data_IF_385012928297
#
_entry.id   IF_385012928297
#
_cell.length_a   1.000
_cell.length_b   1.000
_cell.length_c   1.000
_cell.angle_alpha   90.00
_cell.angle_beta   90.00
_cell.angle_gamma   90.00
#
_symmetry.space_group_name_H-M   'P 1'
#
loop_
_entity.id
_entity.type
_entity.pdbx_description
1 polymer ?
#
# COMPACT_ATOMS: atom_id res chain seq x y z
N UNK A 1 -9.70 5.72 5.54
CA UNK A 1 -7.83 6.11 5.05
C UNK A 1 -7.83 7.05 5.50
N UNK A 2 -8.06 8.47 4.80
CA UNK A 2 -7.64 9.57 5.30
C UNK A 2 -8.19 10.14 6.65
N UNK A 3 -8.78 9.73 7.81
CA UNK A 3 -8.79 10.50 9.16
C UNK A 3 -7.78 9.68 9.76
N UNK A 4 -7.02 8.90 9.17
CA UNK A 4 -6.31 7.54 10.30
C UNK A 4 -4.68 8.38 10.03
N UNK A 5 -4.90 8.69 8.21
CA UNK A 5 -3.25 9.77 7.40
C UNK A 5 -3.30 11.08 8.01
N UNK A 6 -4.77 11.72 8.62
CA UNK A 6 -4.62 12.83 9.22
C UNK A 6 -4.03 12.74 10.19
N UNK A 7 -4.13 12.02 11.34
CA UNK A 7 -4.41 11.06 12.72
C UNK A 7 -2.92 11.35 12.84
N UNK A 8 -1.92 10.67 11.91
CA UNK A 8 -0.81 10.36 11.36
C UNK A 8 0.36 10.93 10.16
N UNK A 9 0.22 11.68 10.40
CA UNK A 9 0.61 12.79 8.89
C UNK A 9 2.18 12.39 8.62
N UNK A 10 3.55 11.78 9.39
CA UNK A 10 4.19 10.85 9.48
C UNK A 10 4.26 10.02 8.95
N UNK A 11 3.28 8.95 9.05
CA UNK A 11 3.17 7.61 8.82
C UNK A 11 3.43 7.26 7.34
N UNK A 12 4.26 6.37 7.05
CA UNK A 12 5.43 5.57 6.32
C UNK A 12 3.80 4.43 5.72
N UNK A 13 3.52 4.40 4.45
CA UNK A 13 2.68 3.82 3.91
C UNK A 13 3.37 2.35 2.87
N UNK A 14 2.90 1.48 3.33
CA UNK A 14 3.43 0.22 2.36
C UNK A 14 1.93 -0.24 2.23
N UNK A 15 2.11 -1.14 0.71
CA UNK A 15 1.06 -1.28 0.06
C UNK A 15 1.39 -2.54 -1.41
N UNK A 16 0.54 -3.29 -1.59
CA UNK A 16 1.17 -3.93 -2.47
C UNK A 16 1.47 -3.67 -4.19
N UNK A 17 0.51 -2.23 -4.49
CA UNK A 17 0.35 -1.74 -5.82
C UNK A 17 0.01 -0.57 -5.51
N UNK A 18 0.36 0.75 -5.61
CA UNK A 18 0.11 1.72 -6.12
C UNK A 18 0.60 2.93 -7.26
N UNK A 19 -0.62 3.15 -7.92
CA UNK A 19 -0.03 4.03 -9.19
C UNK A 19 -0.79 5.18 -8.58
N UNK A 20 0.23 6.74 -8.71
CA UNK A 20 0.06 7.54 -8.31
C UNK A 20 -1.46 8.12 -8.97
N UNK A 21 -2.50 8.17 -7.41
CA UNK A 21 -3.70 9.06 -8.02
C UNK A 21 -3.31 10.35 -8.17
N UNK A 22 -4.09 11.63 -8.59
CA UNK A 22 -3.73 12.73 -8.09
C UNK A 22 -4.49 13.44 -6.88
N UNK A 23 -5.19 12.08 -5.70
CA UNK A 23 -5.02 12.85 -4.65
C UNK A 23 -4.35 13.07 -3.51
N UNK A 24 -4.62 14.28 -3.18
CA UNK A 24 -3.63 15.48 -2.70
C UNK A 24 -3.31 14.60 -0.95
N UNK A 25 -3.81 13.48 -0.38
CA UNK A 25 -3.86 12.94 0.50
C UNK A 25 -2.37 12.23 0.50
N UNK A 26 -2.25 11.70 -0.48
CA UNK A 26 -0.89 11.03 -0.62
C UNK A 26 0.71 12.02 -1.04
N UNK A 27 -0.19 13.36 -1.15
CA UNK A 27 0.94 14.40 -1.30
C UNK A 27 2.36 14.20 -0.44
N UNK A 28 3.41 14.55 -0.58
CA UNK A 28 4.55 14.92 -0.02
C UNK A 28 4.62 13.49 1.14
N UNK A 29 4.33 12.04 1.09
CA UNK A 29 3.63 10.93 1.76
C UNK A 29 5.49 9.82 1.26
N UNK A 30 5.67 9.05 1.91
CA UNK A 30 6.52 8.27 1.40
C UNK A 30 5.87 6.53 1.59
N UNK A 31 5.75 6.62 -0.24
CA UNK A 31 4.70 5.34 -0.38
C UNK A 31 5.88 3.98 -0.52
N UNK A 32 5.83 3.29 -0.17
CA UNK A 32 6.63 2.03 -0.22
C UNK A 32 5.80 0.93 -1.29
N UNK A 33 5.93 0.41 -2.30
CA UNK A 33 5.39 -0.66 -2.84
C UNK A 33 6.06 -1.97 -2.35
N UNK A 34 5.17 -2.94 -2.82
CA UNK A 34 5.98 -4.05 -2.75
C UNK A 34 6.63 -4.44 -4.55
N UNK A 35 7.50 -5.61 -4.89
CA UNK A 35 7.67 -6.34 -5.83
C UNK A 35 7.13 -6.53 -6.66
N UNK A 36 5.92 -6.42 -6.81
CA UNK A 36 4.42 -6.71 -7.38
C UNK A 36 4.35 -5.35 -8.53
N UNK A 37 4.91 -4.16 -7.74
CA UNK A 37 4.24 -2.84 -8.72
C UNK A 37 5.40 -2.77 -10.03
N UNK A 38 6.53 -3.60 -9.59
CA UNK A 38 7.71 -3.73 -10.43
C UNK A 38 7.26 -4.58 -12.22
N UNK A 39 6.71 -5.51 -11.57
CA UNK A 39 6.41 -6.53 -13.04
C UNK A 39 5.03 -5.69 -13.51
N UNK A 40 5.02 -5.64 -14.88
CA UNK A 40 4.12 -4.74 -15.96
C UNK A 40 2.62 -5.46 -16.05
N UNK A 41 2.89 -6.96 -15.41
CA UNK A 41 1.64 -7.46 -16.06
C UNK A 41 0.64 -8.14 -14.93
N UNK A 42 1.61 -7.79 -13.45
CA UNK A 42 0.94 -8.49 -12.53
C UNK A 42 0.29 -7.21 -11.39
N UNK A 43 1.26 -5.80 -11.71
CA UNK A 43 0.48 -4.76 -11.40
C UNK A 43 -0.56 -4.17 -11.86
N UNK A 44 -0.92 -4.69 -13.08
CA UNK A 44 -2.21 -4.45 -13.69
C UNK A 44 -2.99 -5.10 -13.41
N UNK A 45 -3.09 -6.24 -12.96
CA UNK A 45 -3.59 -7.65 -12.79
C UNK A 45 -4.55 -8.20 -11.58
N UNK A 46 -5.38 -7.20 -11.27
CA UNK A 46 -6.22 -7.75 -10.04
C UNK A 46 -6.14 -9.14 -9.54
N UNK A 47 -6.31 -10.11 -10.22
CA UNK A 47 -6.73 -11.30 -9.99
C UNK A 47 -4.93 -12.04 -9.53
N UNK A 48 -3.84 -11.67 -10.53
CA UNK A 48 -3.10 -12.29 -10.36
C UNK A 48 -2.16 -11.74 -9.13
N UNK A 49 -2.02 -9.99 -8.87
CA UNK A 49 -1.91 -9.32 -7.53
C UNK A 49 -2.78 -9.93 -6.80
N UNK A 50 -3.99 -10.29 -6.12
CA UNK A 50 -4.47 -10.99 -5.16
C UNK A 50 -3.62 -12.17 -4.59
N UNK A 51 -3.32 -13.26 -5.81
CA UNK A 51 -2.83 -14.21 -5.56
C UNK A 51 -0.90 -14.11 -4.66
N UNK A 52 -0.46 -12.77 -5.01
CA UNK A 52 0.75 -12.73 -4.87
C UNK A 52 0.73 -12.13 -3.55
N UNK A 53 -0.67 -11.40 -3.30
CA UNK A 53 -0.66 -10.38 -2.03
C UNK A 53 -0.24 -10.64 -0.79
N UNK A 54 -0.33 -11.69 -0.23
CA UNK A 54 0.42 -12.14 0.83
C UNK A 54 1.78 -12.28 1.16
N UNK A 55 2.11 -12.99 -0.47
CA UNK A 55 4.02 -12.74 -0.29
C UNK A 55 4.26 -11.20 -0.33
N UNK A 56 4.08 -10.61 -0.67
CA UNK A 56 4.09 -8.96 -1.17
C UNK A 56 4.19 -8.49 0.34
N UNK A 57 2.91 -8.89 1.06
CA UNK A 57 2.90 -7.96 2.20
C UNK A 57 3.85 -9.05 3.67
N UNK A 58 4.64 -10.74 3.30
CA UNK A 58 5.58 -10.28 3.97
C UNK A 58 6.61 -10.02 3.60
N UNK A 59 7.18 -9.64 2.20
CA UNK A 59 8.22 -9.17 2.06
C UNK A 59 8.64 -7.92 2.67
N UNK A 60 7.87 -7.23 3.12
CA UNK A 60 7.86 -5.82 3.80
C UNK A 60 8.47 -5.86 5.71
N UNK A 61 10.04 -5.20 5.87
CA UNK A 61 10.34 -5.29 7.07
C UNK A 61 9.60 -4.37 8.19
N UNK A 62 8.78 -4.74 8.64
CA UNK A 62 7.92 -3.61 9.57
C UNK A 62 8.51 -3.70 11.07
N UNK A 63 9.66 -4.37 11.06
CA UNK A 63 10.56 -4.34 12.60
C UNK A 63 11.15 -3.04 13.23
N UNK A 64 11.36 -1.80 11.97
CA UNK A 64 11.55 -0.44 12.73
C UNK A 64 10.01 0.07 13.66
N UNK A 65 8.72 -0.25 12.90
CA UNK A 65 8.14 -0.05 13.67
C UNK A 65 7.07 -0.79 14.87
N UNK A 66 6.44 0.62 15.62
CA UNK A 66 6.43 0.30 17.22
C UNK A 66 4.59 -0.13 16.80
N UNK A 67 3.81 0.58 15.61
CA UNK A 67 2.79 0.21 15.40
C UNK A 67 2.25 0.15 14.06
N UNK A 68 1.53 -1.13 13.24
CA UNK A 68 1.12 -1.29 12.05
C UNK A 68 -0.18 -1.27 12.41
N UNK A 69 -0.55 -0.22 11.44
CA UNK A 69 -2.49 0.11 11.39
C UNK A 69 -2.70 -0.56 9.61
N UNK A 70 -3.10 -1.96 9.70
CA UNK A 70 -3.44 -2.83 8.34
C UNK A 70 -5.04 -2.15 8.48
N UNK A 71 -4.98 -1.24 7.34
CA UNK A 71 -6.06 -0.56 6.40
C UNK A 71 -6.35 -1.38 5.10
N UNK A 72 -7.29 -1.57 5.06
CA UNK A 72 -8.18 -2.24 3.50
C UNK A 72 -9.66 -1.69 3.34
N UNK A 73 -9.23 -0.56 1.90
CA UNK A 73 -10.13 -0.23 1.65
C UNK A 73 -10.99 -1.16 0.09
N UNK A 74 -11.57 -2.02 0.99
CA UNK A 74 -12.10 -2.72 -0.14
C UNK A 74 -13.33 -1.79 -1.09
N UNK A 75 -13.18 -1.19 -1.80
CA UNK A 75 -14.55 -1.01 -2.74
C UNK A 75 -14.94 -2.02 -3.17
N UNK A 76 -16.16 -2.82 -2.25
CA UNK A 76 -17.12 -3.80 -2.58
C UNK A 76 -17.88 -2.38 -3.67
N UNK A 77 -17.70 -3.21 -4.94
CA UNK A 77 -19.18 -3.10 -5.74
C UNK A 77 -20.40 -3.84 -5.36
#
# INVERSE_FOLDING_TARGET
MEQVLESFPEADIFTSVFFQDNNPIFKDRKITTSFIQKIPFLNKSHKLALSYRPLAFESFDLSEYDIVISLTSAESK
#
